data_IF_633813144833
#
_entry.id   IF_633813144833
#
_cell.length_a   1.000
_cell.length_b   1.000
_cell.length_c   1.000
_cell.angle_alpha   90.00
_cell.angle_beta   90.00
_cell.angle_gamma   90.00
#
_symmetry.space_group_name_H-M   'P 1'
#
loop_
_entity.id
_entity.type
_entity.pdbx_description
1 polymer ?
#
# COMPACT_ATOMS: atom_id res chain seq x y z
N UNK A 1 -5.91 12.50 -17.24
CA UNK A 1 -5.11 11.69 -16.85
C UNK A 1 -4.68 11.43 -15.37
N UNK A 2 -4.97 10.22 -15.29
CA UNK A 2 -4.49 10.12 -13.84
C UNK A 2 -3.22 9.67 -13.22
N UNK A 3 -2.94 9.88 -11.96
CA UNK A 3 -1.60 9.32 -10.77
C UNK A 3 -1.84 7.90 -10.72
N UNK A 4 -0.49 7.41 -11.06
CA UNK A 4 -0.91 5.87 -10.87
C UNK A 4 0.42 5.90 -10.06
N UNK A 5 -0.32 5.65 -8.11
CA UNK A 5 0.82 4.77 -7.32
C UNK A 5 0.96 3.62 -7.01
N UNK A 6 1.95 2.97 -6.59
CA UNK A 6 1.97 1.13 -6.60
C UNK A 6 2.69 1.04 -5.50
N UNK A 7 1.97 0.52 -4.77
CA UNK A 7 2.79 -0.30 -3.33
C UNK A 7 3.68 -1.83 -3.86
N UNK A 8 4.46 -1.89 -3.36
CA UNK A 8 5.58 -3.37 -3.42
C UNK A 8 6.19 -3.74 -2.43
N UNK A 9 5.68 -4.81 -1.45
CA UNK A 9 6.88 -5.71 -1.04
C UNK A 9 8.11 -5.98 -1.14
N UNK A 10 9.28 -5.24 -0.87
CA UNK A 10 10.97 -5.80 -1.63
C UNK A 10 11.17 -6.90 -0.42
N UNK A 11 10.44 -7.65 0.45
CA UNK A 11 10.71 -8.34 1.13
C UNK A 11 10.97 -8.12 2.96
N UNK A 12 9.63 -7.38 3.36
CA UNK A 12 9.42 -6.76 4.87
C UNK A 12 9.31 -8.32 5.56
N UNK A 13 9.69 -8.09 6.33
CA UNK A 13 9.54 -9.13 7.66
C UNK A 13 8.12 -9.74 8.11
N UNK A 14 8.03 -8.71 8.23
CA UNK A 14 5.82 -8.48 8.69
C UNK A 14 4.57 -8.34 7.50
N UNK A 15 5.38 -8.11 6.04
CA UNK A 15 4.53 -7.75 5.43
C UNK A 15 4.05 -6.60 5.43
N UNK A 16 3.43 -6.58 4.17
CA UNK A 16 2.83 -5.24 3.64
C UNK A 16 1.79 -5.88 3.26
N UNK A 17 0.29 -4.62 3.95
CA UNK A 17 -1.21 -4.90 3.78
C UNK A 17 -1.93 -3.72 3.06
N UNK A 18 -2.78 -3.53 2.22
CA UNK A 18 -3.48 -2.25 1.29
C UNK A 18 -4.96 -2.71 2.33
N UNK A 19 -5.37 -1.86 3.03
CA UNK A 19 -6.88 -1.82 3.51
C UNK A 19 -6.88 -3.13 3.80
N UNK A 20 -5.98 -3.31 5.23
CA UNK A 20 -6.22 -4.48 5.62
C UNK A 20 -6.27 -5.94 5.05
N UNK A 21 -5.69 -5.97 3.64
CA UNK A 21 -5.40 -7.18 3.18
C UNK A 21 -3.71 -7.39 2.32
N UNK A 22 -3.05 -8.35 2.53
CA UNK A 22 -2.05 -8.20 2.44
C UNK A 22 -1.61 -8.52 0.80
N UNK A 23 -0.77 -7.59 0.33
CA UNK A 23 -0.22 -8.09 -0.85
C UNK A 23 0.49 -8.98 -1.41
N UNK A 24 0.53 -9.71 -2.55
CA UNK A 24 1.77 -10.46 -2.84
C UNK A 24 2.72 -9.90 -4.32
N UNK A 25 2.14 -9.13 -4.84
CA UNK A 25 2.62 -8.49 -5.87
C UNK A 25 2.33 -7.17 -5.86
N UNK A 26 3.11 -6.20 -6.83
CA UNK A 26 2.96 -4.62 -6.48
C UNK A 26 1.00 -4.37 -7.31
N UNK A 27 0.79 -3.42 -6.04
CA UNK A 27 -1.07 -3.61 -6.26
C UNK A 27 -0.96 -1.63 -6.38
N UNK A 28 -2.00 -1.48 -7.02
CA UNK A 28 -2.04 -0.18 -7.93
C UNK A 28 -3.05 0.16 -5.95
N UNK A 29 -2.43 1.82 -6.28
CA UNK A 29 -3.12 2.91 -4.67
C UNK A 29 -4.06 3.55 -5.62
N UNK A 30 -5.45 3.43 -4.47
CA UNK A 30 -6.24 4.85 -4.97
C UNK A 30 -6.13 5.77 -3.93
N UNK A 31 -6.97 6.92 -3.93
CA UNK A 31 -6.79 8.35 -3.32
C UNK A 31 -7.54 7.42 -1.94
N UNK A 32 -7.06 7.47 -0.53
CA UNK A 32 -7.69 7.22 0.66
C UNK A 32 -7.24 6.10 1.27
N UNK A 33 -6.62 5.18 0.34
CA UNK A 33 -6.32 3.88 0.79
C UNK A 33 -5.16 4.15 1.71
N UNK A 34 -5.26 2.97 2.65
CA UNK A 34 -4.65 2.87 3.90
C UNK A 34 -3.67 1.53 3.77
N UNK A 35 -2.19 1.75 3.31
CA UNK A 35 -1.05 1.09 3.47
C UNK A 35 -0.31 0.53 4.94
N UNK A 36 -0.40 -1.13 5.50
CA UNK A 36 -0.13 -0.98 6.56
C UNK A 36 1.60 -1.89 6.51
N UNK A 37 2.21 -1.55 7.30
CA UNK A 37 3.53 -2.02 7.00
C UNK A 37 4.05 -2.00 8.72
N UNK A 38 4.05 -3.16 8.76
CA UNK A 38 4.31 -3.65 10.74
C UNK A 38 3.35 -3.42 11.34
N UNK A 39 3.06 -2.37 12.00
CA UNK A 39 2.51 -1.81 13.06
C UNK A 39 2.15 -0.33 12.31
N UNK A 40 2.45 0.41 11.75
CA UNK A 40 2.60 1.02 10.97
C UNK A 40 1.69 1.27 9.88
N UNK A 41 0.33 2.50 9.77
CA UNK A 41 -0.77 2.37 9.12
C UNK A 41 -0.32 3.73 8.36
N UNK A 42 -0.51 3.97 6.99
CA UNK A 42 0.07 5.02 6.11
C UNK A 42 -1.21 5.50 5.37
N UNK A 43 -1.85 6.28 5.55
CA UNK A 43 -3.10 6.91 4.69
C UNK A 43 -2.70 7.34 2.94
N UNK A 44 -2.45 7.14 2.09
CA UNK A 44 -2.19 7.69 1.35
C UNK A 44 -3.09 8.65 0.62
N UNK A 45 -2.94 9.52 0.19
CA UNK A 45 -4.03 10.74 -0.39
C UNK A 45 -2.86 11.29 -1.52
N UNK A 46 -3.42 11.61 -2.48
CA UNK A 46 -3.69 12.37 -3.81
C UNK A 46 -3.68 13.50 -4.29
N UNK A 47 -2.70 14.35 -4.68
CA UNK A 47 -3.97 16.14 -4.58
C UNK A 47 -4.39 15.56 -6.14
#
# INVERSE_FOLDING_TARGET
>A
MGQNLFVEDLGSTSGTGVNGQPITEPTALRNNDVVNVGDVAIRVRFA
#
